data_IF_495129551046
#
_entry.id   IF_495129551046
#
_cell.length_a   1.000
_cell.length_b   1.000
_cell.length_c   1.000
_cell.angle_alpha   90.00
_cell.angle_beta   90.00
_cell.angle_gamma   90.00
#
_symmetry.space_group_name_H-M   'P 1'
#
loop_
_entity.id
_entity.type
_entity.pdbx_description
1 polymer ?
#
# COMPACT_ATOMS: atom_id res chain seq x y z
N UNK A 1 8.36 -22.10 14.19
CA UNK A 1 9.45 -21.33 13.51
C UNK A 1 8.93 -21.24 11.78
N UNK A 2 8.60 -19.26 11.62
CA UNK A 2 8.23 -19.18 10.44
C UNK A 2 9.56 -19.49 9.42
N UNK A 3 9.81 -20.21 8.41
CA UNK A 3 10.87 -20.15 7.91
C UNK A 3 11.46 -19.51 6.52
N UNK A 4 9.43 -19.50 5.84
CA UNK A 4 9.11 -18.87 4.99
C UNK A 4 8.41 -17.92 4.56
N UNK A 5 7.82 -17.21 3.44
CA UNK A 5 6.96 -16.47 3.01
C UNK A 5 6.24 -15.43 4.56
N UNK A 6 7.14 -14.98 5.16
CA UNK A 6 6.66 -14.19 5.89
C UNK A 6 7.21 -12.88 5.70
N UNK A 7 6.75 -11.23 6.13
CA UNK A 7 6.94 -10.25 5.97
C UNK A 7 6.96 -9.47 7.81
N UNK A 8 8.15 -9.69 8.04
CA UNK A 8 8.47 -8.33 9.26
C UNK A 8 7.92 -7.19 9.44
N UNK A 9 6.95 -6.51 9.91
CA UNK A 9 6.23 -5.30 9.93
C UNK A 9 6.36 -4.95 10.99
N UNK A 10 6.39 -3.37 10.97
CA UNK A 10 6.47 -2.79 12.25
C UNK A 10 5.45 -2.43 12.73
N UNK A 11 5.35 -2.72 14.31
CA UNK A 11 4.10 -1.87 15.22
C UNK A 11 3.70 -0.90 15.16
N UNK A 12 4.67 0.35 14.78
CA UNK A 12 4.27 1.37 14.43
C UNK A 12 3.05 1.17 13.43
N UNK A 13 3.08 0.72 12.46
CA UNK A 13 1.95 0.31 11.22
C UNK A 13 0.85 -0.43 11.86
N UNK A 14 1.10 -1.31 12.40
CA UNK A 14 0.18 -2.46 12.56
C UNK A 14 -0.45 -2.55 13.82
N UNK A 15 -0.19 -1.45 14.85
CA UNK A 15 -0.67 -1.18 15.85
C UNK A 15 -1.32 0.60 16.04
N UNK A 16 -1.02 0.98 14.76
CA UNK A 16 -1.56 2.68 14.48
C UNK A 16 -2.88 2.75 15.34
N UNK A 17 -3.33 3.89 15.54
CA UNK A 17 -4.47 3.99 16.32
C UNK A 17 -5.47 4.70 15.13
N UNK A 18 -4.27 5.66 14.59
CA UNK A 18 -5.01 6.73 13.39
C UNK A 18 -4.85 6.38 12.55
N UNK A 19 -5.12 5.22 12.01
CA UNK A 19 -5.28 4.36 10.87
C UNK A 19 -6.77 2.93 10.68
N UNK A 20 -7.28 3.25 10.02
CA UNK A 20 -8.45 2.58 9.41
C UNK A 20 -7.50 1.26 9.27
N UNK A 21 -8.25 -0.01 9.45
CA UNK A 21 -7.99 -1.13 9.18
C UNK A 21 -7.72 -1.97 7.83
N UNK A 22 -8.17 -0.94 7.06
CA UNK A 22 -8.12 -0.97 4.99
C UNK A 22 -6.78 -0.82 5.57
N UNK A 23 -6.48 0.76 5.99
CA UNK A 23 -4.77 0.86 5.87
C UNK A 23 -3.70 0.43 6.25
N UNK A 24 -4.02 -0.34 7.29
CA UNK A 24 -3.10 -1.30 8.32
C UNK A 24 -2.82 -2.53 6.92
N UNK A 25 -3.92 -3.07 6.49
CA UNK A 25 -4.40 -4.09 5.87
C UNK A 25 -3.08 -3.90 4.31
N UNK A 26 -3.63 -2.53 3.76
CA UNK A 26 -2.47 -2.40 2.59
C UNK A 26 -1.21 -1.59 2.61
N UNK A 27 -1.07 -0.85 3.60
CA UNK A 27 0.86 -0.92 4.50
C UNK A 27 0.84 -2.43 4.31
N UNK A 28 0.67 -3.04 4.89
CA UNK A 28 1.18 -4.47 5.61
C UNK A 28 1.55 -5.42 4.12
N UNK A 29 0.58 -5.63 3.47
CA UNK A 29 0.73 -5.83 2.00
C UNK A 29 1.41 -5.26 0.72
N UNK A 30 1.82 -4.24 1.25
CA UNK A 30 2.65 -3.06 0.14
C UNK A 30 3.76 -3.46 0.63
N UNK A 31 4.25 -3.19 1.99
CA UNK A 31 5.96 -4.16 2.06
C UNK A 31 6.20 -5.31 2.33
N UNK A 32 4.63 -6.55 1.96
CA UNK A 32 5.55 -7.28 1.86
C UNK A 32 5.69 -8.02 0.10
N UNK A 33 5.16 -6.93 -0.50
CA UNK A 33 5.90 -7.42 -1.88
C UNK A 33 7.14 -6.83 -2.82
N UNK A 34 7.88 -7.79 -3.36
CA UNK A 34 9.31 -7.39 -3.52
C UNK A 34 9.71 -5.69 -4.08
N UNK A 35 10.81 -5.01 -4.18
CA UNK A 35 10.74 -4.04 -4.06
C UNK A 35 10.84 -3.88 -5.97
N UNK A 36 10.12 -2.27 -6.56
CA UNK A 36 9.94 -2.70 -7.99
C UNK A 36 8.39 -2.75 -8.08
N UNK A 37 7.82 -3.34 -7.85
CA UNK A 37 6.13 -3.80 -7.63
C UNK A 37 5.76 -2.89 -8.25
N UNK A 38 4.30 -2.89 -8.90
CA UNK A 38 3.64 -1.63 -9.04
C UNK A 38 2.20 -1.90 -8.04
N UNK A 39 2.21 -0.24 -7.69
CA UNK A 39 0.85 -0.51 -6.48
C UNK A 39 0.33 1.15 -6.57
N UNK A 40 -0.52 0.82 -7.39
CA UNK A 40 -1.79 1.59 -8.12
C UNK A 40 -3.15 1.01 -7.35
N UNK A 41 -3.79 2.25 -7.19
CA UNK A 41 -5.07 1.92 -6.75
C UNK A 41 -6.11 0.94 -7.75
N UNK A 42 -5.97 1.32 -9.07
CA UNK A 42 -7.01 0.10 -9.99
C UNK A 42 -5.93 -1.09 -10.01
N UNK A 43 -4.46 -1.90 -9.69
CA UNK A 43 -4.03 -2.60 -9.46
C UNK A 43 -4.41 -3.71 -8.07
N UNK A 44 -4.54 -2.45 -7.29
CA UNK A 44 -5.40 -3.27 -5.58
C UNK A 44 -6.45 -3.63 -5.93
N UNK A 45 -7.68 -2.69 -6.52
CA UNK A 45 -9.06 -2.99 -6.61
C UNK A 45 -9.01 -4.05 -7.84
N UNK A 46 -8.29 -4.30 -8.53
CA UNK A 46 -7.97 -5.81 -9.30
C UNK A 46 -8.00 -6.70 -8.77
N UNK A 47 -7.36 -7.00 -7.75
CA UNK A 47 -7.03 -7.86 -6.99
C UNK A 47 -7.67 -8.19 -5.28
N UNK A 48 -8.29 -6.90 -4.87
CA UNK A 48 -8.56 -7.17 -3.33
C UNK A 48 -10.81 -6.70 -3.78
N UNK A 49 -11.31 -7.27 -2.77
CA UNK A 49 -12.79 -6.60 -2.86
C UNK A 49 -12.97 -5.45 -2.77
N UNK A 50 -11.86 -5.23 -2.24
CA UNK A 50 -12.43 -3.30 -2.00
C UNK A 50 -12.30 -2.21 -2.82
N UNK A 51 -13.21 -1.05 -2.90
CA UNK A 51 -13.39 -0.57 -4.37
C UNK A 51 -12.43 -0.05 -4.41
N UNK A 52 -12.51 0.94 -5.55
CA UNK A 52 -11.12 1.90 -6.08
C UNK A 52 -10.65 3.41 -5.06
N UNK A 53 -12.37 3.36 -4.34
CA UNK A 53 -12.81 5.17 -3.15
C UNK A 53 -11.96 4.54 -1.93
N UNK A 54 -12.38 3.19 -1.75
CA UNK A 54 -11.88 2.48 -0.26
C UNK A 54 -10.36 2.67 -0.46
N UNK A 55 -9.70 1.82 -1.31
CA UNK A 55 -8.24 2.13 -1.98
C UNK A 55 -7.61 3.02 -1.71
N UNK A 56 -8.27 4.12 -2.47
CA UNK A 56 -8.01 5.40 -2.42
C UNK A 56 -7.63 6.32 -1.31
N UNK A 57 -8.78 6.11 -0.15
CA UNK A 57 -8.71 6.59 1.05
C UNK A 57 -7.70 5.78 2.12
N UNK A 58 -7.21 4.48 1.85
CA UNK A 58 -6.62 3.67 2.25
C UNK A 58 -4.87 4.41 2.31
N UNK A 59 -5.02 4.59 0.86
CA UNK A 59 -3.30 5.03 0.71
C UNK A 59 -3.49 6.45 1.26
N UNK A 60 -4.07 7.56 1.21
CA UNK A 60 -4.43 8.70 1.65
C UNK A 60 -3.75 8.72 3.18
N UNK A 61 -4.32 7.88 3.79
CA UNK A 61 -4.50 8.09 5.64
C UNK A 61 -2.63 7.47 5.81
N UNK A 62 -2.33 6.48 4.74
CA UNK A 62 -0.75 5.97 5.12
C UNK A 62 -0.02 6.87 4.25
N UNK A 63 -0.14 7.89 3.87
CA UNK A 63 0.74 9.46 3.05
C UNK A 63 0.45 10.03 4.31
N UNK A 64 -0.84 10.58 4.67
CA UNK A 64 -1.15 11.48 5.96
C UNK A 64 -0.32 11.07 6.93
N UNK A 65 0.21 9.88 7.64
CA UNK A 65 0.87 9.13 8.41
C UNK A 65 2.04 8.82 8.42
N UNK A 66 2.66 9.16 7.00
CA UNK A 66 3.99 8.65 6.76
C UNK A 66 4.42 7.78 6.41
N UNK A 67 3.81 6.20 6.04
CA UNK A 67 4.10 5.11 6.11
C UNK A 67 4.32 4.68 4.51
N UNK A 68 3.57 5.80 3.91
CA UNK A 68 3.93 6.02 2.09
C UNK A 68 4.18 7.26 1.52
N UNK A 69 4.73 7.20 0.22
CA UNK A 69 5.57 8.55 -0.17
C UNK A 69 5.38 8.16 -1.35
N UNK A 70 4.36 8.93 -1.97
CA UNK A 70 4.28 9.36 -3.91
C UNK A 70 5.62 9.16 -4.21
N UNK A 71 5.62 8.06 -4.51
CA UNK A 71 6.87 8.22 -6.37
C UNK A 71 6.05 8.17 -7.22
N UNK A 72 6.09 9.09 -7.70
CA UNK A 72 5.10 9.59 -9.21
C UNK A 72 6.14 9.02 -10.52
N UNK A 73 6.58 7.95 -10.95
CA UNK A 73 7.34 7.28 -12.15
C UNK A 73 6.39 7.92 -13.26
N UNK A 74 6.65 8.65 -14.11
CA UNK A 74 5.91 9.05 -15.49
C UNK A 74 6.52 7.81 -15.96
N UNK A 75 6.13 6.87 -16.53
CA UNK A 75 5.89 5.49 -17.28
C UNK A 75 5.50 6.56 -18.36
N UNK A 76 6.58 6.42 -19.33
CA UNK A 76 6.01 7.42 -20.49
C UNK A 76 4.94 7.00 -21.47
N UNK A 77 4.18 8.14 -21.96
CA UNK A 77 2.47 8.16 -22.57
C UNK A 77 1.54 8.85 -21.18
N UNK A 78 1.96 9.50 -20.38
CA UNK A 78 0.85 10.46 -19.85
C UNK A 78 0.58 9.60 -18.61
N UNK A 79 0.31 8.58 -18.08
CA UNK A 79 -0.05 7.99 -17.16
C UNK A 79 0.18 7.95 -15.84
N UNK A 80 -0.22 8.86 -14.55
CA UNK A 80 0.46 8.68 -13.56
C UNK A 80 0.35 7.33 -13.03
N UNK A 81 1.80 6.53 -12.59
CA UNK A 81 1.81 5.67 -11.80
C UNK A 81 1.92 5.85 -10.30
N UNK A 82 1.05 5.44 -9.03
CA UNK A 82 2.18 5.38 -7.81
C UNK A 82 3.31 3.71 -7.59
N UNK A 83 3.85 4.49 -7.43
CA UNK A 83 4.87 3.06 -7.45
C UNK A 83 5.62 3.39 -5.79
N UNK A 84 5.46 2.09 -5.03
CA UNK A 84 5.89 1.98 -3.58
C UNK A 84 7.16 0.91 -3.72
#
# INVERSE_FOLDING_TARGET
>A
RLTDGYTIISNRLSQHRGLSLLAIGLGTHIQSLPAGRRIGIKVLAATFPESEAAIAAGLRELEHHGFLRRTRERVGGGRVATRT
#
